data_IF_711823089267
#
_entry.id   IF_711823089267
#
_cell.length_a   1.000
_cell.length_b   1.000
_cell.length_c   1.000
_cell.angle_alpha   90.00
_cell.angle_beta   90.00
_cell.angle_gamma   90.00
#
_symmetry.space_group_name_H-M   'P 1'
#
loop_
_entity.id
_entity.type
_entity.pdbx_description
1 polymer ?
#
# COMPACT_ATOMS: atom_id res chain seq x y z
N UNK A 1 -5.30 20.03 -7.65
CA UNK A 1 -4.70 20.02 -5.93
C UNK A 1 -4.84 18.71 -5.40
N UNK A 2 -5.69 18.54 -4.82
CA UNK A 2 -5.78 17.12 -3.99
C UNK A 2 -5.55 16.13 -4.39
N UNK A 3 -5.57 15.41 -5.62
CA UNK A 3 -5.55 14.14 -6.84
C UNK A 3 -3.90 14.43 -6.47
N UNK A 4 -2.96 15.45 -6.94
CA UNK A 4 -1.49 15.42 -6.96
C UNK A 4 -0.53 15.19 -5.77
N UNK A 5 -1.65 15.63 -4.81
CA UNK A 5 -1.09 15.84 -3.33
C UNK A 5 -0.91 14.16 -2.61
N UNK A 6 -2.35 13.74 -3.15
CA UNK A 6 -2.35 12.32 -2.33
C UNK A 6 -1.34 11.49 -2.99
N UNK A 7 -1.40 11.73 -4.60
CA UNK A 7 0.01 10.49 -5.25
C UNK A 7 1.14 11.09 -4.62
N UNK A 8 1.54 12.32 -4.36
CA UNK A 8 3.14 12.76 -3.75
C UNK A 8 3.54 11.96 -2.21
N UNK A 9 1.91 12.09 -1.65
CA UNK A 9 2.28 11.57 -0.34
C UNK A 9 1.96 10.10 -0.43
N UNK A 10 1.15 9.57 -1.22
CA UNK A 10 1.33 7.86 -1.42
C UNK A 10 2.72 7.49 -1.77
N UNK A 11 3.75 7.82 -2.37
CA UNK A 11 4.49 7.57 -2.77
C UNK A 11 5.75 8.02 -1.98
N UNK A 12 5.70 9.13 -1.51
CA UNK A 12 7.04 9.89 -0.67
C UNK A 12 6.88 9.12 0.70
N UNK A 13 5.59 8.70 1.73
CA UNK A 13 5.51 7.90 2.31
C UNK A 13 5.84 6.81 2.17
N UNK A 14 4.48 5.80 1.70
CA UNK A 14 4.63 4.64 1.47
C UNK A 14 6.33 4.14 1.36
N UNK A 15 6.84 4.33 0.23
CA UNK A 15 7.88 3.83 -0.50
C UNK A 15 9.23 3.91 0.67
N UNK A 16 9.33 5.13 1.11
CA UNK A 16 10.50 5.27 2.52
C UNK A 16 9.78 4.20 3.97
N UNK A 17 8.46 4.02 3.43
CA UNK A 17 8.29 3.18 4.65
C UNK A 17 8.36 1.85 4.79
N UNK A 18 8.84 1.00 3.40
CA UNK A 18 8.74 0.28 3.09
C UNK A 18 10.06 -0.32 2.88
N UNK A 19 10.60 0.69 2.51
CA UNK A 19 12.47 0.64 2.23
C UNK A 19 12.81 0.68 4.11
N UNK A 20 12.67 1.28 4.88
CA UNK A 20 13.20 1.31 6.08
C UNK A 20 12.20 0.21 7.02
N UNK A 21 11.26 -0.59 6.38
CA UNK A 21 10.95 -1.97 7.03
C UNK A 21 11.21 -2.88 6.56
N UNK A 22 12.06 -3.07 5.18
CA UNK A 22 12.70 -4.09 4.82
C UNK A 22 14.09 -3.77 5.19
N UNK A 23 14.67 -2.85 5.72
CA UNK A 23 15.97 -2.71 5.89
C UNK A 23 16.28 -3.11 7.65
N UNK A 24 14.82 -2.37 8.30
CA UNK A 24 14.80 -2.97 9.84
C UNK A 24 14.89 -4.67 10.10
N UNK A 25 13.59 -5.40 8.70
CA UNK A 25 14.22 -6.43 8.97
C UNK A 25 15.62 -7.07 8.78
N UNK A 26 16.03 -6.55 7.62
CA UNK A 26 17.15 -7.33 7.12
C UNK A 26 18.23 -6.86 8.78
N UNK A 27 18.56 -6.04 9.27
CA UNK A 27 19.57 -5.20 10.22
C UNK A 27 19.16 -6.57 11.45
N UNK A 28 17.72 -7.11 11.48
CA UNK A 28 17.63 -7.90 12.64
C UNK A 28 17.88 -9.47 12.30
N UNK A 29 17.86 -9.79 10.96
CA UNK A 29 18.09 -10.93 10.63
C UNK A 29 19.87 -10.85 10.15
N UNK A 30 20.76 -10.44 9.82
CA UNK A 30 21.83 -10.11 9.82
C UNK A 30 22.60 -9.56 11.04
N UNK A 31 22.13 -9.46 12.49
CA UNK A 31 22.87 -8.86 13.61
C UNK A 31 22.71 -10.37 14.59
N UNK A 32 21.68 -11.33 14.13
CA UNK A 32 20.89 -12.44 14.86
C UNK A 32 21.59 -13.74 14.53
N UNK A 33 22.18 -14.29 15.93
CA UNK A 33 23.40 -15.34 15.56
C UNK A 33 22.21 -16.45 15.19
N UNK A 34 22.67 -17.28 14.45
CA UNK A 34 21.41 -19.00 14.06
C UNK A 34 21.72 -18.44 12.95
N UNK A 35 20.79 -20.56 12.58
CA UNK A 35 19.93 -20.52 11.29
C UNK A 35 19.66 -19.65 10.18
N UNK A 36 19.33 -19.01 9.25
CA UNK A 36 18.44 -18.73 8.41
C UNK A 36 17.00 -18.91 8.83
N UNK A 37 16.70 -20.21 9.03
CA UNK A 37 15.91 -20.54 8.98
C UNK A 37 15.08 -20.82 10.05
N UNK A 38 15.53 -20.37 11.15
CA UNK A 38 15.23 -20.47 12.71
C UNK A 38 14.01 -19.83 12.59
N UNK A 39 12.74 -20.41 13.62
CA UNK A 39 11.24 -19.51 13.72
C UNK A 39 11.79 -18.48 14.62
N UNK A 40 12.47 -18.25 15.44
CA UNK A 40 12.95 -17.40 16.11
C UNK A 40 13.00 -16.06 15.79
N UNK A 41 14.41 -16.61 14.97
CA UNK A 41 14.73 -15.18 13.91
C UNK A 41 13.93 -14.96 12.63
N UNK A 42 12.98 -15.69 12.17
CA UNK A 42 12.11 -15.72 11.24
C UNK A 42 10.98 -14.45 11.69
N UNK A 43 10.57 -14.66 12.92
CA UNK A 43 9.52 -14.21 13.92
C UNK A 43 9.88 -12.73 14.33
N UNK A 44 11.26 -12.83 14.85
CA UNK A 44 12.08 -11.46 14.66
C UNK A 44 12.10 -10.22 13.59
N UNK A 45 12.59 -10.79 12.62
CA UNK A 45 12.87 -10.76 11.62
C UNK A 45 11.54 -9.99 10.55
N UNK A 46 10.40 -10.75 10.08
CA UNK A 46 8.91 -10.10 9.81
C UNK A 46 8.39 -9.19 10.82
N UNK A 47 8.29 -9.19 12.55
CA UNK A 47 8.09 -7.95 13.62
C UNK A 47 8.73 -6.98 12.81
N UNK A 48 9.79 -6.86 13.07
CA UNK A 48 10.74 -5.58 13.04
C UNK A 48 10.14 -5.52 11.46
N UNK A 49 9.96 -5.70 10.60
CA UNK A 49 10.04 -5.36 8.86
C UNK A 49 8.45 -4.83 9.07
N UNK A 50 7.25 -5.32 9.64
CA UNK A 50 6.20 -5.13 10.02
C UNK A 50 5.79 -3.67 10.83
N UNK A 51 6.90 -3.43 12.11
CA UNK A 51 6.68 -2.47 12.83
C UNK A 51 7.42 -1.02 11.58
N UNK A 52 8.25 -1.16 11.29
CA UNK A 52 8.66 -0.39 9.92
C UNK A 52 7.75 0.19 8.95
N UNK A 53 6.59 -1.20 8.23
CA UNK A 53 5.89 -0.44 7.13
C UNK A 53 5.02 -0.20 8.47
N UNK A 54 4.09 -0.42 9.19
CA UNK A 54 3.35 -0.04 10.08
C UNK A 54 3.47 1.45 10.50
N UNK A 55 4.41 2.19 10.55
CA UNK A 55 4.64 3.72 10.96
C UNK A 55 4.95 3.98 9.91
N UNK A 56 4.66 3.82 8.71
CA UNK A 56 5.05 4.35 6.73
C UNK A 56 3.17 4.55 6.35
N UNK A 57 2.66 3.21 6.74
CA UNK A 57 1.08 2.99 6.67
C UNK A 57 0.28 3.92 7.36
N UNK A 58 0.65 4.49 8.70
CA UNK A 58 0.38 5.17 9.61
C UNK A 58 0.44 6.74 9.37
N UNK A 59 1.29 7.04 9.07
CA UNK A 59 1.69 8.31 8.74
C UNK A 59 1.62 8.42 7.47
N UNK A 60 1.40 7.46 6.57
CA UNK A 60 0.01 7.81 5.55
C UNK A 60 -1.24 7.96 5.52
N UNK A 61 -1.67 7.05 6.61
CA UNK A 61 -3.19 6.76 6.62
C UNK A 61 -3.29 8.55 7.29
N UNK A 62 -2.58 8.76 8.33
CA UNK A 62 -2.88 10.06 8.86
C UNK A 62 -3.18 11.12 7.97
N UNK A 63 -1.90 11.33 7.25
CA UNK A 63 -1.35 12.34 6.34
C UNK A 63 -2.70 12.33 5.16
N UNK A 64 -3.35 11.11 4.32
CA UNK A 64 -4.11 11.35 4.02
C UNK A 64 -5.54 12.24 4.37
N UNK A 65 -6.28 11.24 5.59
CA UNK A 65 -7.30 11.78 6.72
C UNK A 65 -7.17 13.63 6.84
N UNK A 66 -5.58 14.06 6.91
CA UNK A 66 -5.26 15.50 7.17
C UNK A 66 -5.62 16.41 5.54
N UNK A 67 -5.24 16.01 4.70
CA UNK A 67 -5.95 16.34 3.44
C UNK A 67 -7.40 16.31 2.95
N UNK A 68 -7.67 15.33 2.96
CA UNK A 68 -9.19 15.09 2.65
C UNK A 68 -10.04 15.58 3.64
N UNK A 69 -9.43 16.14 4.96
CA UNK A 69 -10.47 16.78 5.97
C UNK A 69 -11.26 15.80 6.11
N UNK A 70 -11.09 14.09 6.69
CA UNK A 70 -12.07 13.11 6.95
C UNK A 70 -11.61 13.28 8.06
N UNK A 71 -12.81 13.17 9.00
CA UNK A 71 -13.36 13.30 10.56
C UNK A 71 -12.64 12.15 11.43
N UNK A 72 -11.99 11.07 10.53
CA UNK A 72 -11.48 9.82 11.27
C UNK A 72 -10.05 9.55 11.04
N UNK A 73 -9.12 10.61 11.39
CA UNK A 73 -7.57 10.26 11.56
C UNK A 73 -7.04 9.64 12.11
N UNK A 74 -7.22 9.30 13.27
CA UNK A 74 -6.40 7.84 14.08
C UNK A 74 -6.93 7.30 13.31
N UNK A 75 -7.90 6.36 12.96
CA UNK A 75 -8.63 5.36 12.76
C UNK A 75 -8.15 5.01 11.43
N UNK A 76 -8.12 6.05 10.05
CA UNK A 76 -7.07 5.79 8.96
C UNK A 76 -5.69 5.93 9.32
N UNK A 77 -4.56 6.50 9.92
CA UNK A 77 -4.28 5.98 10.65
C UNK A 77 -3.54 4.32 10.84
N UNK A 78 -4.20 3.87 11.91
CA UNK A 78 -4.20 2.25 12.15
C UNK A 78 -4.73 1.61 11.10
N UNK A 79 -5.60 2.19 10.17
CA UNK A 79 -5.93 1.13 8.83
C UNK A 79 -5.17 0.89 8.28
N UNK A 80 -4.40 2.27 7.55
CA UNK A 80 -3.49 2.08 6.72
C UNK A 80 -2.22 1.61 6.89
N UNK A 81 -1.91 1.89 8.37
CA UNK A 81 -0.48 0.72 9.08
C UNK A 81 -0.58 -0.31 9.09
N UNK A 82 -1.93 -0.89 9.05
CA UNK A 82 -2.02 -2.33 9.68
C UNK A 82 -2.54 -3.00 8.08
N UNK A 83 -2.95 -1.81 6.82
CA UNK A 83 -3.15 -2.70 5.98
C UNK A 83 -1.94 -2.40 4.59
N UNK A 84 -1.76 -1.64 5.01
CA UNK A 84 0.21 -1.78 4.08
C UNK A 84 0.85 -2.68 4.78
N UNK A 85 1.25 -2.92 6.16
CA UNK A 85 2.26 -3.43 6.49
C UNK A 85 1.62 -5.39 6.38
N UNK A 86 0.92 -5.66 6.52
CA UNK A 86 0.07 -6.71 6.46
C UNK A 86 -0.02 -7.14 5.17
N UNK A 87 -0.72 -6.34 4.27
CA UNK A 87 -0.58 -6.81 2.85
C UNK A 87 1.02 -6.86 2.45
N UNK A 88 1.48 -6.26 2.45
CA UNK A 88 3.15 -6.14 1.98
C UNK A 88 3.76 -6.91 1.97
N UNK A 89 3.57 -7.56 3.33
CA UNK A 89 4.46 -8.84 4.29
C UNK A 89 3.98 -9.90 3.57
N UNK A 90 2.34 -9.79 3.46
CA UNK A 90 1.80 -11.53 2.63
C UNK A 90 2.20 -11.35 1.45
N UNK A 91 2.27 -10.43 0.60
CA UNK A 91 2.84 -10.21 -0.99
C UNK A 91 4.35 -10.37 -1.48
N UNK A 92 5.12 -10.03 -0.40
CA UNK A 92 6.39 -10.25 -0.01
C UNK A 92 6.65 -11.73 0.20
N UNK A 93 6.31 -11.92 1.34
CA UNK A 93 6.06 -13.80 0.94
C UNK A 93 6.03 -14.82 0.52
N UNK A 94 4.69 -14.23 -0.21
CA UNK A 94 4.66 -15.18 -1.31
C UNK A 94 5.36 -14.92 -2.72
N UNK A 95 5.71 -13.48 -2.95
CA UNK A 95 6.75 -13.26 -3.89
C UNK A 95 7.61 -14.27 -4.19
N UNK A 96 8.42 -14.65 -2.88
CA UNK A 96 9.33 -15.09 -2.16
C UNK A 96 9.60 -16.49 -2.54
N UNK A 97 8.50 -16.94 -2.05
CA UNK A 97 7.59 -18.54 -2.13
C UNK A 97 7.65 -19.01 -3.63
N UNK A 98 7.00 -17.67 -4.38
CA UNK A 98 6.97 -18.14 -5.99
C UNK A 98 8.18 -18.09 -6.81
N UNK A 99 9.30 -17.10 -6.59
CA UNK A 99 10.53 -17.16 -7.32
C UNK A 99 11.48 -18.32 -7.00
N UNK A 100 11.38 -18.51 -5.52
CA UNK A 100 11.71 -20.03 -5.52
C UNK A 100 11.45 -21.37 -6.19
N UNK A 101 9.76 -21.40 -6.02
CA UNK A 101 9.26 -22.92 -7.11
C UNK A 101 9.23 -22.22 -8.70
N UNK A 102 9.61 -21.44 -9.00
CA UNK A 102 9.08 -20.88 -10.47
C UNK A 102 10.70 -20.58 -10.82
N UNK A 103 11.36 -20.53 -10.23
CA UNK A 103 12.71 -19.66 -10.48
C UNK A 103 14.01 -21.01 -10.45
N UNK A 104 13.81 -20.88 -9.61
CA UNK A 104 14.86 -21.78 -9.11
C UNK A 104 14.32 -23.23 -9.29
N UNK A 105 13.36 -23.86 -8.59
CA UNK A 105 12.98 -24.95 -8.90
C UNK A 105 12.47 -25.86 -10.19
N UNK A 106 12.65 -24.49 -11.35
CA UNK A 106 11.79 -24.97 -12.62
C UNK A 106 10.70 -25.20 -12.75
N UNK A 107 9.79 -25.66 -11.59
CA UNK A 107 8.98 -25.77 -11.90
C UNK A 107 7.31 -25.01 -12.33
N UNK A 108 7.64 -23.89 -12.93
CA UNK A 108 6.74 -23.29 -13.76
C UNK A 108 6.83 -23.26 -15.60
N UNK A 109 6.26 -22.66 -15.74
CA UNK A 109 6.57 -22.41 -17.41
C UNK A 109 7.68 -21.79 -18.16
N UNK A 110 7.96 -22.19 -19.09
CA UNK A 110 9.91 -22.24 -19.55
C UNK A 110 9.64 -20.64 -20.35
N UNK A 111 9.29 -19.46 -19.48
CA UNK A 111 9.17 -18.37 -19.59
C UNK A 111 10.95 -17.33 -19.76
N UNK A 112 10.69 -16.50 -20.52
CA UNK A 112 11.95 -15.52 -20.37
C UNK A 112 11.47 -14.85 -18.75
N UNK A 113 12.61 -14.33 -18.56
CA UNK A 113 13.02 -14.22 -16.68
C UNK A 113 12.22 -12.85 -16.47
N UNK A 114 12.01 -12.07 -17.68
CA UNK A 114 11.36 -10.59 -17.54
C UNK A 114 9.77 -10.85 -17.80
N UNK A 115 9.71 -12.22 -18.25
CA UNK A 115 8.02 -11.87 -18.42
C UNK A 115 7.71 -12.89 -16.89
N UNK A 116 8.25 -13.31 -16.42
CA UNK A 116 7.83 -14.39 -15.17
C UNK A 116 8.31 -12.88 -14.29
N UNK A 117 9.02 -11.79 -14.11
CA UNK A 117 9.01 -10.84 -13.11
C UNK A 117 7.75 -10.12 -13.46
N UNK A 118 7.18 -9.40 -14.98
CA UNK A 118 5.85 -9.30 -14.81
C UNK A 118 4.80 -9.96 -14.22
N UNK A 119 4.60 -10.96 -14.59
CA UNK A 119 3.46 -12.01 -14.02
C UNK A 119 3.45 -11.94 -12.39
N UNK A 120 4.52 -11.59 -12.36
CA UNK A 120 4.97 -11.79 -10.66
C UNK A 120 4.99 -10.78 -9.85
N UNK A 121 5.30 -9.94 -10.27
CA UNK A 121 5.30 -8.22 -9.81
C UNK A 121 3.95 -7.13 -10.09
N UNK A 122 3.33 -7.39 -11.44
CA UNK A 122 2.43 -6.38 -11.74
C UNK A 122 0.92 -7.23 -10.84
N UNK A 123 0.58 -7.91 -10.54
CA UNK A 123 -0.39 -8.64 -9.59
C UNK A 123 -0.11 -8.39 -7.94
N UNK A 124 1.23 -8.42 -7.65
CA UNK A 124 1.95 -7.33 -6.42
C UNK A 124 1.41 -6.44 -5.93
N UNK A 125 1.53 -5.86 -6.71
CA UNK A 125 1.44 -4.24 -6.93
C UNK A 125 0.15 -3.64 -7.20
N UNK A 126 -0.98 -4.78 -7.89
CA UNK A 126 -1.96 -4.03 -7.45
C UNK A 126 -2.56 -4.58 -6.58
N UNK A 127 -2.21 -5.75 -5.90
CA UNK A 127 -3.31 -6.41 -4.77
C UNK A 127 -2.48 -5.62 -3.51
N UNK A 128 -1.34 -5.19 -3.21
CA UNK A 128 -1.21 -3.39 -2.21
C UNK A 128 -1.60 -3.05 -2.67
N UNK A 129 -1.75 -2.04 -3.52
CA UNK A 129 -2.43 -1.07 -3.80
C UNK A 129 -4.00 -0.88 -3.90
N UNK A 130 -4.43 -1.79 -3.83
CA UNK A 130 -5.90 -2.18 -4.11
C UNK A 130 -6.27 -2.20 -2.20
N UNK A 131 -5.48 -3.27 -1.61
CA UNK A 131 -5.64 -3.84 -0.32
C UNK A 131 -5.37 -2.29 0.72
N UNK A 132 -4.56 -1.66 0.24
CA UNK A 132 -4.00 -0.49 0.85
C UNK A 132 -5.29 0.80 0.84
N UNK A 133 -5.79 0.70 -0.50
CA UNK A 133 -7.00 1.62 -0.69
C UNK A 133 -8.18 0.87 -0.35
N UNK A 134 -8.64 -0.35 -0.04
CA UNK A 134 -9.49 -0.87 1.02
C UNK A 134 -9.30 -0.79 2.55
N UNK A 135 -8.36 -0.70 2.73
CA UNK A 135 -8.32 -0.37 4.57
C UNK A 135 -8.03 1.24 4.55
N UNK A 136 -7.97 2.37 4.27
CA UNK A 136 -8.34 3.50 4.30
C UNK A 136 -9.67 3.79 4.11
N UNK A 137 -10.47 2.72 3.05
CA UNK A 137 -12.25 3.00 3.14
C UNK A 137 -12.83 1.82 4.67
N UNK A 138 -12.06 1.45 5.13
CA UNK A 138 -12.66 0.15 6.27
C UNK A 138 -12.46 1.22 7.38
N UNK A 139 -11.08 2.08 7.91
CA UNK A 139 -10.73 3.13 8.69
C UNK A 139 -11.42 4.43 8.43
N UNK A 140 -12.34 4.46 7.33
CA UNK A 140 -13.57 5.37 7.38
C UNK A 140 -14.77 5.16 7.37
N UNK A 141 -14.96 3.83 8.02
CA UNK A 141 -15.99 3.49 8.22
C UNK A 141 -16.84 3.33 6.75
N UNK A 142 -16.90 3.10 5.95
CA UNK A 142 -17.80 3.28 4.71
C UNK A 142 -17.13 1.89 3.64
N UNK A 143 -17.85 1.28 3.81
CA UNK A 143 -17.22 -0.61 3.03
C UNK A 143 -17.69 -0.49 1.75
N UNK A 144 -18.34 0.32 1.28
CA UNK A 144 -18.90 0.63 -0.04
C UNK A 144 -17.51 1.07 -0.76
N UNK A 145 -17.03 2.48 -0.17
CA UNK A 145 -16.01 2.81 0.00
C UNK A 145 -14.98 1.94 -0.17
N UNK A 146 -14.73 1.39 0.61
CA UNK A 146 -13.53 0.52 0.76
C UNK A 146 -13.22 -0.68 -0.59
N UNK A 147 -14.22 -1.16 -1.32
CA UNK A 147 -14.94 -2.16 -2.18
C UNK A 147 -14.34 -1.30 -3.25
N UNK A 148 -14.90 -0.06 -3.43
CA UNK A 148 -14.66 0.91 -4.81
C UNK A 148 -12.90 1.23 -4.76
N UNK A 149 -12.41 1.17 -3.84
CA UNK A 149 -10.80 1.91 -3.54
C UNK A 149 -10.44 0.87 -3.45
N UNK A 150 -10.75 -0.32 -3.66
CA UNK A 150 -10.18 -1.54 -4.05
C UNK A 150 -9.46 -2.20 -5.05
N UNK A 151 -10.75 -1.73 -6.24
CA UNK A 151 -10.88 -2.21 -7.22
C UNK A 151 -10.32 -1.04 -8.31
N UNK A 152 -10.31 0.54 -7.61
CA UNK A 152 -10.00 1.53 -8.82
C UNK A 152 -8.08 1.61 -8.29
N UNK A 153 -7.57 1.32 -7.21
CA UNK A 153 -6.81 1.38 -6.79
C UNK A 153 -5.71 -0.10 -7.16
N UNK A 154 -6.04 -1.03 -7.37
CA UNK A 154 -5.59 -2.55 -7.83
C UNK A 154 -5.59 -2.06 -9.11
N UNK A 155 -6.10 -1.87 -9.84
CA UNK A 155 -6.69 -2.11 -11.96
C UNK A 155 -5.70 -0.52 -12.26
N UNK A 156 -5.59 0.65 -11.35
CA UNK A 156 -4.64 1.90 -11.64
C UNK A 156 -3.30 1.70 -11.16
N UNK A 157 -2.87 0.88 -10.17
CA UNK A 157 -1.78 0.33 -9.53
C UNK A 157 -1.16 -0.49 -10.64
N UNK A 158 -1.42 -1.54 -10.31
CA UNK A 158 -1.30 -2.21 -11.73
C UNK A 158 -0.97 -2.26 -12.72
N UNK A 159 -1.99 -1.24 -14.07
CA UNK A 159 -1.96 -0.92 -14.91
C UNK A 159 -0.64 0.10 -14.98
N UNK A 160 -0.32 0.76 -14.04
CA UNK A 160 0.98 1.78 -14.23
C UNK A 160 2.03 0.97 -13.58
N UNK A 161 2.26 0.20 -12.73
CA UNK A 161 3.37 -0.85 -13.54
C UNK A 161 3.84 -1.64 -14.02
N UNK A 162 2.86 -1.73 -14.96
CA UNK A 162 2.66 -2.51 -16.30
C UNK A 162 3.15 -1.42 -16.89
N UNK A 163 2.73 -0.69 -17.14
CA UNK A 163 3.41 0.70 -18.47
C UNK A 163 4.92 0.93 -17.65
N UNK A 164 5.03 1.27 -16.76
CA UNK A 164 6.87 1.49 -16.62
C UNK A 164 7.38 0.41 -16.96
N UNK A 165 7.20 -0.98 -16.52
CA UNK A 165 7.90 -2.34 -16.65
C UNK A 165 7.82 -2.61 -18.17
N UNK A 166 6.77 -2.30 -19.08
CA UNK A 166 6.88 -2.31 -20.68
C UNK A 166 8.16 -1.15 -20.99
N UNK A 167 7.72 0.13 -20.62
CA UNK A 167 8.37 0.97 -21.25
C UNK A 167 10.14 0.79 -20.95
N UNK A 168 10.44 0.29 -19.70
CA UNK A 168 11.67 -0.30 -18.96
C UNK A 168 12.34 -1.17 -19.85
N UNK A 169 11.85 -2.63 -20.02
CA UNK A 169 11.98 -3.55 -21.07
C UNK A 169 12.22 -3.05 -22.23
N UNK A 170 10.73 -1.68 -22.96
CA UNK A 170 11.72 -1.50 -24.53
C UNK A 170 12.89 -0.79 -24.39
N UNK A 171 13.16 -0.34 -23.23
CA UNK A 171 14.33 0.83 -23.24
C UNK A 171 15.54 -0.06 -23.18
N UNK A 172 16.08 -1.29 -23.15
CA UNK A 172 16.77 -2.26 -22.59
C UNK A 172 16.90 -2.70 -21.15
N UNK A 173 16.13 -1.71 -20.28
CA UNK A 173 16.46 -2.27 -18.83
C UNK A 173 15.54 -3.72 -18.56
N UNK A 174 15.87 -4.31 -19.26
CA UNK A 174 14.98 -5.94 -19.28
C UNK A 174 15.78 -6.96 -18.16
N UNK A 175 14.74 -7.34 -17.34
CA UNK A 175 15.21 -8.29 -16.62
C UNK A 175 15.68 -9.36 -16.97
N UNK A 176 16.78 -9.99 -16.03
CA UNK A 176 17.82 -11.30 -16.55
C UNK A 176 18.30 -11.11 -18.18
N UNK A 177 18.35 -10.45 -18.26
CA UNK A 177 19.32 -9.88 -19.70
C UNK A 177 21.13 -9.96 -19.33
N UNK A 178 21.58 -10.14 -20.31
CA UNK A 178 23.25 -9.79 -20.16
C UNK A 178 23.72 -8.31 -19.55
N UNK A 179 24.76 -8.33 -18.51
CA UNK A 179 24.71 -7.13 -18.21
C UNK A 179 23.39 -6.63 -17.36
N UNK A 180 22.22 -7.36 -16.93
CA UNK A 180 21.21 -6.84 -15.50
C UNK A 180 20.97 -6.79 -14.30
N UNK A 181 22.41 -7.64 -14.27
CA UNK A 181 22.98 -7.45 -12.61
C UNK A 181 24.11 -6.44 -12.64
N UNK A 182 24.89 -5.79 -13.79
CA UNK A 182 25.51 -4.83 -13.11
C UNK A 182 24.99 -3.27 -13.35
N UNK A 183 23.95 -3.38 -13.76
CA UNK A 183 23.01 -2.52 -14.21
C UNK A 183 21.81 -2.27 -13.11
N UNK A 184 21.38 -3.40 -12.22
CA UNK A 184 20.67 -3.83 -10.66
C UNK A 184 19.10 -3.18 -11.69
N UNK A 185 18.72 -3.67 -12.90
CA UNK A 185 17.26 -3.90 -13.05
C UNK A 185 16.27 -3.99 -12.82
N UNK A 186 16.35 -5.06 -12.24
CA UNK A 186 15.46 -5.52 -11.07
C UNK A 186 14.96 -4.63 -9.87
N UNK A 187 15.92 -4.19 -9.61
CA UNK A 187 15.78 -2.85 -8.22
C UNK A 187 14.97 -2.02 -8.69
N UNK A 188 15.76 -1.04 -10.39
CA UNK A 188 15.68 0.12 -10.59
C UNK A 188 13.54 -0.23 -11.56
N UNK A 189 13.46 -1.32 -11.95
CA UNK A 189 11.94 -1.46 -12.38
C UNK A 189 11.41 -1.85 -11.46
N UNK A 190 11.38 -2.39 -10.49
CA UNK A 190 10.79 -2.60 -9.20
C UNK A 190 10.36 -1.44 -8.64
N UNK A 191 11.58 -0.57 -8.05
CA UNK A 191 11.41 0.97 -7.26
C UNK A 191 10.37 1.90 -8.28
N UNK A 192 10.80 2.15 -9.74
CA UNK A 192 10.31 2.78 -10.66
C UNK A 192 8.41 2.43 -10.94
N UNK A 193 8.23 1.26 -11.07
CA UNK A 193 7.29 1.01 -10.86
C UNK A 193 6.18 0.80 -9.82
N UNK A 194 6.96 0.34 -8.52
CA UNK A 194 6.27 0.74 -7.15
C UNK A 194 5.90 2.07 -7.26
N UNK A 195 6.74 3.42 -7.44
CA UNK A 195 6.38 4.45 -7.38
C UNK A 195 5.31 5.07 -8.39
N UNK A 196 5.46 4.84 -9.71
CA UNK A 196 3.95 4.61 -10.47
C UNK A 196 3.15 4.52 -10.14
N UNK A 197 3.04 3.07 -9.48
CA UNK A 197 1.44 2.03 -8.51
C UNK A 197 1.24 3.19 -7.74
N UNK A 198 2.47 3.75 -6.62
CA UNK A 198 1.53 4.66 -5.61
C UNK A 198 1.52 5.74 -5.49
N UNK A 199 2.24 6.37 -6.83
CA UNK A 199 0.99 8.17 -7.09
C UNK A 199 0.16 7.20 -8.57
N UNK A 200 -0.12 6.06 -8.65
CA UNK A 200 -1.70 6.03 -9.36
C UNK A 200 -2.86 5.92 -8.41
N UNK A 201 -2.03 4.96 -7.37
CA UNK A 201 -3.08 4.35 -6.23
C UNK A 201 -3.74 6.06 -5.58
N UNK A 202 -2.66 6.39 -5.17
CA UNK A 202 -2.67 8.01 -4.86
C UNK A 202 -4.05 9.03 -5.23
N UNK A 203 -3.78 9.33 -6.69
CA UNK A 203 -4.25 9.87 -7.16
C UNK A 203 -5.81 9.29 -7.20
N UNK A 204 -6.52 8.44 -7.39
CA UNK A 204 -7.75 7.59 -6.76
C UNK A 204 -7.86 8.02 -5.70
N UNK A 205 -7.46 7.71 -4.31
CA UNK A 205 -7.95 8.39 -4.04
C UNK A 205 -7.82 9.39 -3.77
N UNK A 206 -6.98 10.65 -4.01
CA UNK A 206 -7.46 12.02 -3.78
C UNK A 206 -8.90 12.12 -4.58
N UNK A 207 -8.83 11.41 -6.01
CA UNK A 207 -9.71 11.80 -6.43
C UNK A 207 -11.34 11.57 -5.81
N UNK A 208 -11.04 10.09 -5.27
CA UNK A 208 -12.30 9.49 -4.80
C UNK A 208 -12.66 10.33 -3.59
N UNK A 209 -11.71 10.87 -3.04
CA UNK A 209 -12.14 12.08 -1.96
C UNK A 209 -12.91 13.19 -1.89
N UNK A 210 -13.19 13.57 -2.89
CA UNK A 210 -14.81 14.21 -3.24
C UNK A 210 -15.43 14.39 -2.81
N UNK A 211 -16.02 13.20 -2.71
CA UNK A 211 -16.99 12.69 -1.90
C UNK A 211 -17.03 12.63 -0.30
N UNK A 212 -15.63 12.38 -0.19
CA UNK A 212 -15.44 12.63 1.27
C UNK A 212 -16.31 13.71 2.51
N UNK A 213 -15.89 14.44 1.60
CA UNK A 213 -16.41 16.07 2.36
C UNK A 213 -17.47 16.38 2.71
N UNK A 214 -18.50 15.85 1.29
CA UNK A 214 -19.94 16.10 1.34
C UNK A 214 -20.74 15.09 3.12
N UNK A 215 -20.33 13.56 3.13
CA UNK A 215 -20.49 12.93 3.42
C UNK A 215 -20.79 13.18 4.78
N UNK A 216 -19.55 13.88 5.24
CA UNK A 216 -19.53 14.41 6.40
C UNK A 216 -19.66 15.45 7.13
N UNK A 217 -20.49 16.28 6.14
CA UNK A 217 -21.37 17.92 6.14
C UNK A 217 -22.76 17.15 6.69
N UNK A 218 -23.23 16.00 5.89
CA UNK A 218 -24.47 15.66 6.35
C UNK A 218 -24.79 14.50 7.55
N UNK A 219 -23.60 14.22 8.01
CA UNK A 219 -23.78 13.66 9.42
C UNK A 219 -23.71 14.68 10.55
N UNK A 220 -22.80 15.64 10.45
CA UNK A 220 -22.95 16.51 11.88
C UNK A 220 -24.37 17.58 11.56
N UNK A 221 -24.96 18.15 10.60
CA UNK A 221 -26.31 18.53 10.38
C UNK A 221 -27.51 17.85 11.27
N UNK A 222 -27.37 16.55 10.91
CA UNK A 222 -28.19 15.20 11.55
C UNK A 222 -27.97 15.36 13.08
N UNK A 223 -26.63 15.09 13.57
CA UNK A 223 -26.39 15.30 14.87
C UNK A 223 -26.81 16.54 15.59
N UNK A 224 -26.66 17.34 14.99
CA UNK A 224 -27.15 18.98 15.60
C UNK A 224 -28.49 19.04 15.96
N UNK A 225 -29.38 18.66 14.36
CA UNK A 225 -30.95 18.62 14.23
C UNK A 225 -31.49 17.61 15.76
N UNK A 226 -30.69 16.27 16.26
CA UNK A 226 -31.20 15.27 17.44
C UNK A 226 -30.83 16.38 18.63
N UNK A 227 -29.94 17.07 19.03
CA UNK A 227 -29.39 18.06 20.35
C UNK A 227 -30.35 18.77 20.13
N UNK A 228 -30.82 19.45 19.29
CA UNK A 228 -31.68 20.71 19.25
C UNK A 228 -33.21 19.96 19.61
N UNK A 229 -33.60 18.75 19.00
CA UNK A 229 -34.69 18.12 19.45
C UNK A 229 -34.85 17.77 20.71
N UNK A 230 -33.38 17.47 21.14
CA UNK A 230 -33.28 16.98 22.52
C UNK A 230 -33.54 18.25 23.74
N UNK A 231 -33.23 19.24 23.22
CA UNK A 231 -33.44 20.43 24.08
C UNK A 231 -34.40 21.27 23.94
N UNK A 232 -34.79 20.93 22.94
CA UNK A 232 -36.59 21.16 23.15
C UNK A 232 -37.38 20.55 23.82
N UNK A 233 -37.15 19.66 24.37
CA UNK A 233 -37.52 18.52 25.11
C UNK A 233 -37.42 18.60 26.69
N UNK A 234 -36.90 19.68 27.10
CA UNK A 234 -36.96 19.75 28.63
C UNK A 234 -37.92 21.10 29.07
N UNK A 235 -38.93 20.70 29.13
CA UNK A 235 -39.34 22.26 29.44
C UNK A 235 -39.38 21.94 30.97
N UNK A 236 -38.74 23.22 31.56
CA UNK A 236 -38.63 23.16 32.99
C UNK A 236 -39.07 22.78 33.82
N UNK A 237 -38.33 21.63 34.47
CA UNK A 237 -38.85 21.05 36.20
C UNK A 237 -38.19 22.08 37.09
N UNK A 238 -38.79 22.92 37.45
CA UNK A 238 -38.42 23.56 38.77
C UNK A 238 -38.74 22.20 39.98
#
# INVERSE_FOLDING_TARGET
MRVAICALLTAFVLIPGAILGIAAGGLVSETLPGNPTDPIRLGLTVLSGFIGMFVGGAVWGWSISRFTRAGAGRRMAVAGGIGFALTTIVVFLALGFLEDLVVEQQRGPQLPIHNVFTLLFVPAAAIVAGASGAALGFGMRDPAMAGRLLWMCAISGGSAFLVVNLTLDGLGFRVGAPGAAARATMMTTALLGNLAAAMAGGAVIGYSARGWSRAFAASGSRHSDHRRAQRVRRPGGR
#
